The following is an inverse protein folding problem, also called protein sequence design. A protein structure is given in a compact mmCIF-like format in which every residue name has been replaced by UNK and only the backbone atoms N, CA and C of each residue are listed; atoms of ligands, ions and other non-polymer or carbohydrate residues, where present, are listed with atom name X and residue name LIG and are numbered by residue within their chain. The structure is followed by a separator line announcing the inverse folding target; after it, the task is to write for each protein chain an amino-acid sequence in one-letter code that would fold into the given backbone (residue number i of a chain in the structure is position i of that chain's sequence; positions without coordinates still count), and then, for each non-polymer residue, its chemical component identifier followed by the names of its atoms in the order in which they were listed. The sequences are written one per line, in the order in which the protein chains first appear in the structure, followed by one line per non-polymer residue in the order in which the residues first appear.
data_IF_552335066704
#
_entry.id   IF_552335066704
#
_cell.length_a   1.000
_cell.length_b   1.000
_cell.length_c   1.000
_cell.angle_alpha   90.00
_cell.angle_beta   90.00
_cell.angle_gamma   90.00
#
_symmetry.space_group_name_H-M   'P 1'
#
loop_
_entity.id
_entity.type
_entity.pdbx_description
1 polymer ?
#
# COMPACT_ATOMS: atom_id res chain seq x y z
N UNK A 1 8.58 2.27 -36.33
CA UNK A 1 7.44 2.37 -35.42
C UNK A 1 7.20 2.14 -34.17
N UNK A 2 7.73 2.58 -33.04
CA UNK A 2 7.44 1.99 -31.82
C UNK A 2 6.56 3.06 -30.89
N UNK A 3 5.26 3.04 -30.44
CA UNK A 3 5.19 4.41 -29.74
C UNK A 3 4.79 3.74 -28.36
N UNK A 4 5.12 4.29 -27.59
CA UNK A 4 5.41 3.57 -26.11
C UNK A 4 4.39 5.25 -26.04
N UNK A 5 3.14 4.73 -25.80
CA UNK A 5 2.38 5.28 -25.23
C UNK A 5 1.78 5.00 -23.89
N UNK A 6 2.85 5.56 -22.75
CA UNK A 6 2.67 5.17 -21.35
C UNK A 6 2.25 6.93 -20.92
N UNK A 7 1.29 7.24 -20.43
CA UNK A 7 1.47 8.71 -19.71
C UNK A 7 1.96 8.69 -18.99
N UNK A 8 2.97 9.39 -17.94
CA UNK A 8 3.80 9.93 -16.95
C UNK A 8 2.64 9.81 -15.76
N UNK A 9 3.11 9.50 -15.00
CA UNK A 9 2.39 9.03 -13.67
C UNK A 9 2.48 10.65 -12.94
N UNK A 10 1.67 11.42 -12.65
CA UNK A 10 1.75 12.66 -12.21
C UNK A 10 1.93 12.83 -10.31
N UNK A 11 3.64 12.33 -10.05
CA UNK A 11 3.99 12.38 -9.04
C UNK A 11 3.94 14.04 -8.29
N UNK A 12 3.43 14.07 -7.05
CA UNK A 12 3.39 15.79 -6.91
C UNK A 12 4.06 15.05 -5.23
N UNK A 13 5.30 15.99 -5.32
CA UNK A 13 6.45 15.65 -4.35
C UNK A 13 6.00 17.16 -3.74
N UNK A 14 5.97 17.47 -1.78
CA UNK A 14 5.53 17.84 -0.86
C UNK A 14 7.02 17.99 -0.10
N UNK A 15 8.08 19.14 -0.43
CA UNK A 15 9.14 19.48 0.01
C UNK A 15 9.12 20.09 1.36
N UNK A 16 9.65 20.20 2.46
CA UNK A 16 9.54 20.94 3.39
C UNK A 16 11.14 21.66 3.62
N UNK A 17 11.14 22.58 3.51
CA UNK A 17 12.69 23.73 3.10
C UNK A 17 13.74 23.56 4.38
N UNK A 18 12.79 22.89 5.58
CA UNK A 18 13.89 22.92 6.93
C UNK A 18 13.64 21.44 7.47
N UNK A 19 13.65 20.66 6.66
CA UNK A 19 14.79 19.05 6.29
C UNK A 19 16.29 19.10 6.51
N UNK A 20 16.92 19.16 7.54
CA UNK A 20 17.98 18.62 7.67
C UNK A 20 18.09 18.09 6.41
N UNK A 21 19.69 18.25 5.53
CA UNK A 21 20.06 17.59 4.32
C UNK A 21 20.06 16.11 4.77
N UNK A 22 20.18 15.54 6.14
CA UNK A 22 20.57 14.26 6.28
C UNK A 22 19.60 13.30 6.24
N UNK A 23 19.12 12.29 5.36
CA UNK A 23 17.86 11.19 5.16
C UNK A 23 17.04 11.66 5.47
N UNK A 24 16.88 11.80 3.34
CA UNK A 24 15.15 11.91 2.80
C UNK A 24 14.78 10.30 2.77
N UNK A 25 14.14 9.70 3.71
CA UNK A 25 13.62 7.88 3.55
C UNK A 25 13.42 7.51 2.34
N UNK A 26 13.83 6.50 2.01
CA UNK A 26 13.91 5.99 0.59
C UNK A 26 12.24 5.46 0.32
N UNK A 27 11.32 5.56 -0.33
CA UNK A 27 9.68 5.24 -0.64
C UNK A 27 10.19 4.11 -1.72
N UNK A 28 10.05 2.97 -0.93
CA UNK A 28 10.41 1.65 -1.68
C UNK A 28 8.59 0.90 -2.43
N UNK A 29 8.69 0.84 -3.17
CA UNK A 29 7.27 -0.62 -3.65
C UNK A 29 7.39 -1.52 -3.75
N UNK A 30 6.92 -2.80 -3.03
CA UNK A 30 6.52 -3.98 -2.84
C UNK A 30 5.78 -4.58 -3.64
N UNK A 31 5.89 -5.46 -4.48
CA UNK A 31 4.19 -5.97 -5.38
C UNK A 31 4.61 -7.37 -5.39
N UNK A 32 3.45 -7.95 -5.06
CA UNK A 32 3.43 -9.51 -4.78
C UNK A 32 1.87 -10.11 -5.18
N UNK A 33 1.59 -10.98 -5.65
CA UNK A 33 0.33 -11.88 -5.97
C UNK A 33 -0.09 -12.77 -5.18
N UNK A 34 -1.18 -13.11 -4.24
CA UNK A 34 -1.74 -13.46 -4.08
C UNK A 34 -3.13 -14.05 -4.08
N UNK A 35 -3.73 -15.24 -4.02
CA UNK A 35 -5.01 -15.70 -4.68
C UNK A 35 -5.29 -14.79 -6.08
N UNK A 36 -4.65 -14.88 -6.31
CA UNK A 36 -4.75 -14.20 -7.93
C UNK A 36 -4.81 -12.62 -7.84
N UNK A 37 -4.71 -11.89 -6.75
CA UNK A 37 -4.80 -10.83 -6.34
C UNK A 37 -3.43 -10.31 -6.45
N UNK A 38 -3.17 -8.35 -6.70
CA UNK A 38 -1.97 -8.02 -6.58
C UNK A 38 -2.20 -7.38 -5.81
N UNK A 39 -1.30 -7.18 -4.64
CA UNK A 39 -0.73 -7.09 -3.18
C UNK A 39 0.18 -5.99 -3.71
N UNK A 40 -0.24 -4.78 -3.08
CA UNK A 40 0.98 -3.86 -3.64
C UNK A 40 1.37 -3.06 -2.17
N UNK A 41 2.35 -2.76 -1.45
CA UNK A 41 2.68 -1.86 -0.12
C UNK A 41 3.62 -0.79 -0.59
N UNK A 42 3.14 0.36 -0.12
CA UNK A 42 4.00 2.04 -0.25
C UNK A 42 5.19 1.56 1.29
N UNK A 43 6.42 1.55 1.45
CA UNK A 43 7.10 1.35 2.23
C UNK A 43 7.86 2.84 2.68
N UNK A 44 8.63 3.34 3.86
CA UNK A 44 9.77 3.88 3.70
C UNK A 44 10.80 3.00 4.49
N UNK A 45 12.19 3.51 4.30
CA UNK A 45 12.70 2.33 5.10
C UNK A 45 14.19 3.81 5.89
N UNK A 46 13.40 4.05 7.50
CA UNK A 46 14.21 5.08 7.91
C UNK A 46 15.39 3.77 8.19
N UNK A 47 16.58 4.47 7.88
CA UNK A 47 17.68 3.77 8.52
C UNK A 47 17.47 1.94 8.37
N UNK A 48 17.54 1.76 7.50
CA UNK A 48 17.53 -0.09 7.06
C UNK A 48 16.52 -0.59 7.60
N UNK A 49 15.57 -0.27 8.10
CA UNK A 49 14.27 -0.72 8.51
C UNK A 49 12.88 -0.32 8.00
N UNK A 50 12.69 -1.00 7.10
CA UNK A 50 11.41 -1.05 6.55
C UNK A 50 10.24 -1.13 7.17
N UNK A 51 9.21 0.25 6.96
CA UNK A 51 7.66 0.13 7.81
C UNK A 51 6.83 0.75 6.66
N UNK A 52 5.57 -0.51 6.40
CA UNK A 52 4.77 0.02 5.60
C UNK A 52 4.29 1.00 6.21
N UNK A 53 3.86 2.27 4.71
CA UNK A 53 2.49 2.95 5.30
C UNK A 53 1.67 2.80 5.11
N UNK A 54 1.29 2.42 3.50
CA UNK A 54 -0.02 1.31 3.28
C UNK A 54 0.12 0.41 2.52
N UNK A 55 -1.18 -0.43 2.27
CA UNK A 55 -0.87 -1.30 0.98
C UNK A 55 -2.31 -1.08 0.58
N UNK A 56 -2.47 -1.74 -0.73
CA UNK A 56 -3.69 -2.16 -1.48
C UNK A 56 -3.57 -3.18 -2.49
N UNK A 57 -4.62 -3.83 -2.86
CA UNK A 57 -4.77 -4.97 -3.15
C UNK A 57 -5.92 -4.51 -4.16
N UNK A 58 -5.63 -4.77 -5.62
CA UNK A 58 -5.97 -5.13 -6.81
C UNK A 58 -6.38 -6.68 -7.14
N UNK A 59 -7.93 -7.01 -7.51
CA UNK A 59 -8.40 -8.32 -7.97
C UNK A 59 -7.56 -8.36 -9.36
N UNK A 60 -8.33 -9.72 -10.08
CA UNK A 60 -7.38 -10.27 -11.37
C UNK A 60 -7.62 -9.09 -12.40
N UNK A 61 -9.19 -9.10 -12.31
CA UNK A 61 -9.75 -7.95 -13.20
C UNK A 61 -9.14 -6.45 -13.08
N UNK A 62 -8.02 -6.70 -12.07
CA UNK A 62 -8.03 -5.12 -11.80
C UNK A 62 -8.47 -3.98 -10.84
N UNK A 63 -9.36 -4.77 -10.70
CA UNK A 63 -10.73 -4.06 -9.88
C UNK A 63 -9.87 -3.92 -8.40
N UNK A 64 -10.31 -2.14 -8.04
CA UNK A 64 -9.88 -1.74 -6.81
C UNK A 64 -10.83 -2.54 -5.78
N UNK A 65 -10.00 -3.68 -4.29
CA UNK A 65 -10.63 -4.46 -3.62
C UNK A 65 -10.88 -3.13 -2.10
N UNK A 66 -9.59 -2.98 -1.88
CA UNK A 66 -9.39 -1.91 -0.66
C UNK A 66 -7.52 -2.10 -0.26
N UNK A 67 -7.59 -1.04 0.46
CA UNK A 67 -6.22 -0.49 0.93
C UNK A 67 -6.22 -1.09 2.75
N UNK A 68 -4.87 -1.23 2.72
CA UNK A 68 -4.65 -1.70 4.38
C UNK A 68 -3.99 -1.07 4.65
N UNK A 69 -3.32 -0.50 6.60
CA UNK A 69 -2.51 0.42 6.69
C UNK A 69 -2.23 0.00 8.09
N UNK A 70 -1.67 0.30 8.77
CA UNK A 70 -0.97 0.25 10.36
C UNK A 70 -1.61 1.32 10.82
N UNK A 71 -2.05 1.83 11.91
CA UNK A 71 -2.92 2.84 12.45
C UNK A 71 -1.80 3.74 13.21
N UNK A 72 -0.58 2.54 13.84
CA UNK A 72 0.50 3.24 14.22
C UNK A 72 1.78 2.80 13.37
N UNK A 73 2.15 3.59 12.76
CA UNK A 73 3.13 3.57 11.84
C UNK A 73 4.49 2.96 12.61
N UNK A 74 4.65 3.85 13.60
CA UNK A 74 6.80 3.51 14.29
C UNK A 74 6.45 2.07 14.78
N UNK A 75 5.01 1.75 15.43
CA UNK A 75 4.82 0.42 16.10
C UNK A 75 4.27 -1.08 15.03
N UNK A 76 4.01 -0.28 13.65
CA UNK A 76 3.78 -1.52 12.29
C UNK A 76 2.35 -2.27 13.24
N UNK A 77 1.45 -1.34 14.27
CA UNK A 77 0.35 -1.95 14.95
C UNK A 77 -0.90 -1.83 14.66
N UNK A 78 -2.08 -1.80 15.43
CA UNK A 78 -3.48 -1.00 15.31
C UNK A 78 -3.77 -1.57 13.51
N UNK A 79 -3.72 -2.29 12.86
CA UNK A 79 -4.21 -2.65 11.29
C UNK A 79 -5.36 -1.81 11.05
N UNK A 80 -5.76 -1.56 10.12
CA UNK A 80 -6.63 -1.18 9.70
C UNK A 80 -6.87 -1.75 7.51
N UNK A 81 -8.34 -1.59 7.85
CA UNK A 81 -8.33 -2.13 6.55
C UNK A 81 -9.77 -1.39 6.11
N UNK A 82 -9.68 -1.02 4.86
CA UNK A 82 -10.75 0.39 3.97
C UNK A 82 -11.68 -0.63 2.94
N UNK A 83 -12.29 -1.07 2.56
CA UNK A 83 -12.68 -1.52 1.47
C UNK A 83 -12.99 -0.53 0.18
N UNK A 84 -13.11 -0.89 -0.59
CA UNK A 84 -13.41 -0.19 -2.29
C UNK A 84 -15.10 0.58 -2.06
N UNK A 85 -15.79 0.15 -1.12
CA UNK A 85 -17.13 0.85 -0.52
C UNK A 85 -16.96 2.08 0.49
N UNK A 86 -15.72 1.57 1.18
CA UNK A 86 -15.16 2.29 2.41
C UNK A 86 -15.48 1.84 3.50
N UNK A 87 -15.89 1.04 3.81
CA UNK A 87 -16.17 0.22 5.21
C UNK A 87 -14.68 0.08 5.54
N UNK A 88 -14.73 0.23 6.71
CA UNK A 88 -13.52 0.23 7.72
C UNK A 88 -13.69 -0.98 8.40
N UNK A 89 -12.13 -1.54 8.78
CA UNK A 89 -12.56 -2.73 10.21
C UNK A 89 -10.77 -2.93 10.41
N UNK A 90 -10.56 -3.20 12.24
CA UNK A 90 -9.58 -3.63 12.47
C UNK A 90 -8.84 -4.85 12.11
N UNK A 91 -7.98 -4.94 12.24
CA UNK A 91 -7.02 -5.98 11.35
C UNK A 91 -6.29 -6.73 12.65
N UNK A 92 -5.86 -8.00 13.34
CA UNK A 92 -4.72 -7.89 14.08
C UNK A 92 -3.14 -7.82 13.45
N UNK A 93 -2.81 -7.92 12.20
CA UNK A 93 -1.85 -8.22 11.47
C UNK A 93 -2.00 -7.52 10.07
N UNK A 94 -0.64 -7.08 9.71
CA UNK A 94 -1.03 -6.69 8.16
C UNK A 94 -1.45 -8.01 7.31
N UNK A 95 -0.59 -8.97 7.76
CA UNK A 95 -1.81 -10.47 6.62
C UNK A 95 -2.98 -10.89 7.13
N UNK A 96 -2.88 -10.29 8.15
CA UNK A 96 -4.82 -10.85 8.68
C UNK A 96 -5.64 -9.64 7.34
N UNK A 97 -5.19 -8.26 7.20
CA UNK A 97 -5.42 -7.49 6.49
C UNK A 97 -5.56 -7.59 5.23
N UNK A 98 -4.12 -8.15 4.57
CA UNK A 98 -4.51 -8.83 3.29
C UNK A 98 -5.36 -9.93 3.33
N UNK A 99 -5.23 -10.87 3.90
CA UNK A 99 -5.92 -11.72 3.96
C UNK A 99 -7.78 -11.19 3.94
N UNK A 100 -8.44 -10.94 4.68
CA UNK A 100 -9.52 -9.79 4.49
C UNK A 100 -9.50 -9.62 3.42
N UNK A 101 -9.09 -8.64 2.26
CA UNK A 101 -9.25 -7.97 1.18
C UNK A 101 -9.58 -8.87 0.21
N UNK A 102 -8.32 -10.20 0.17
CA UNK A 102 -8.37 -11.20 -1.24
C UNK A 102 -9.78 -12.08 -1.18
N UNK A 103 -9.99 -12.68 0.82
CA UNK A 103 -11.47 -13.34 0.94
C UNK A 103 -12.99 -12.94 0.52
N UNK A 104 -12.24 -11.14 0.80
CA UNK A 104 -13.89 -10.25 0.39
C UNK A 104 -14.08 -10.80 -0.96
N UNK A 105 -13.43 -10.89 -2.05
CA UNK A 105 -13.97 -11.16 -3.79
C UNK A 105 -14.63 -12.33 -3.62
N UNK A 106 -14.73 -13.69 -2.70
CA UNK A 106 -15.25 -14.61 -2.84
C UNK A 106 -17.07 -14.43 -2.45
N UNK A 107 -17.43 -13.07 -1.92
CA UNK A 107 -19.14 -13.31 -1.42
C UNK A 107 -19.43 -12.34 -2.21
N UNK A 108 -19.34 -11.89 -3.19
CA UNK A 108 -19.99 -11.61 -4.20
C UNK A 108 -20.41 -11.99 -5.76
#
# INVERSE_FOLDING_TARGET
MNHDDNPPERVVYVVDPTMSRDVQPEVVTRTNTENDCTVTGVLIDPADRQQLLYGTVTGPDGRFIGSYFPADIVRQSEWRVVTADGTEYPAPSEGHAVVALITTLRRA
#
